data_IF_332332224451
#
_entry.id   IF_332332224451
#
_cell.length_a   1.000
_cell.length_b   1.000
_cell.length_c   1.000
_cell.angle_alpha   90.00
_cell.angle_beta   90.00
_cell.angle_gamma   90.00
#
_symmetry.space_group_name_H-M   'P 1'
#
loop_
_entity.id
_entity.type
_entity.pdbx_description
1 polymer ?
#
# COMPACT_ATOMS: atom_id res chain seq x y z
N UNK A 1 3.88 -7.05 14.33
CA UNK A 1 3.60 -6.23 13.05
C UNK A 1 4.76 -4.85 12.98
N UNK A 2 5.55 -4.68 12.17
CA UNK A 2 6.60 -3.37 11.44
C UNK A 2 5.94 -2.50 10.76
N UNK A 3 5.93 -1.32 10.92
CA UNK A 3 5.20 -0.32 9.90
C UNK A 3 6.60 0.30 9.05
N UNK A 4 6.07 1.09 8.12
CA UNK A 4 7.41 1.91 7.34
C UNK A 4 6.42 3.10 7.34
N UNK A 5 7.57 3.98 8.47
CA UNK A 5 6.68 5.61 8.50
C UNK A 5 8.08 6.67 8.18
N UNK A 6 7.78 7.38 6.96
CA UNK A 6 8.86 8.38 6.45
C UNK A 6 10.26 7.73 6.51
N UNK A 7 9.95 6.47 5.76
CA UNK A 7 11.28 5.77 5.14
C UNK A 7 12.30 5.18 6.07
N UNK A 8 11.25 4.62 7.45
CA UNK A 8 12.20 4.35 8.59
C UNK A 8 11.47 3.01 9.09
N UNK A 9 11.93 1.78 9.27
CA UNK A 9 11.01 0.41 9.75
C UNK A 9 10.95 1.15 11.15
N UNK A 10 10.17 0.63 11.59
CA UNK A 10 9.66 1.04 13.21
C UNK A 10 8.65 -0.08 13.90
N UNK A 11 8.79 -0.16 14.98
CA UNK A 11 7.67 -1.16 15.54
C UNK A 11 6.26 -0.52 15.84
N UNK A 12 5.56 -0.91 15.28
CA UNK A 12 3.92 -0.86 15.27
C UNK A 12 3.74 -0.19 16.65
N UNK A 13 3.05 0.99 16.93
CA UNK A 13 2.74 1.44 18.45
C UNK A 13 1.32 1.24 18.90
N UNK A 14 1.37 0.68 19.78
CA UNK A 14 0.16 -0.13 20.49
C UNK A 14 -0.67 1.38 20.28
N UNK A 15 -2.30 1.41 19.30
CA UNK A 15 -2.70 2.37 19.51
C UNK A 15 -4.08 1.59 20.38
N UNK A 16 -4.46 2.32 21.23
CA UNK A 16 -5.73 1.36 21.60
C UNK A 16 -6.69 1.67 21.09
N UNK A 17 -7.43 0.74 20.82
CA UNK A 17 -8.66 1.00 20.21
C UNK A 17 -9.85 2.29 20.30
N UNK A 18 -9.43 2.82 19.47
CA UNK A 18 -10.80 3.81 19.77
C UNK A 18 -11.94 3.51 20.35
N UNK A 19 -11.87 4.61 21.47
CA UNK A 19 -13.27 4.09 22.58
C UNK A 19 -14.59 3.67 21.96
N UNK A 20 -14.88 3.56 20.40
CA UNK A 20 -15.79 3.21 19.85
C UNK A 20 -15.51 2.14 18.85
N UNK A 21 -14.38 1.29 19.16
CA UNK A 21 -14.08 0.35 18.08
C UNK A 21 -13.89 0.57 16.82
N UNK A 22 -13.92 1.89 16.28
CA UNK A 22 -13.50 2.75 14.72
C UNK A 22 -12.12 2.16 14.31
N UNK A 23 -12.61 0.78 13.09
CA UNK A 23 -11.12 0.37 12.41
C UNK A 23 -10.95 2.13 11.51
N UNK A 24 -9.76 2.50 11.91
CA UNK A 24 -9.04 3.42 11.38
C UNK A 24 -8.43 3.19 9.73
N UNK A 25 -8.54 3.47 9.06
CA UNK A 25 -8.22 2.81 7.45
C UNK A 25 -6.88 3.67 7.23
N UNK A 26 -5.95 3.03 6.91
CA UNK A 26 -4.30 3.21 7.08
C UNK A 26 -4.38 3.46 5.37
N UNK A 27 -4.44 5.31 5.75
CA UNK A 27 -4.29 6.04 4.41
C UNK A 27 -2.85 5.56 2.94
N UNK A 28 -2.38 4.37 3.68
CA UNK A 28 -1.29 4.31 2.41
C UNK A 28 -0.90 2.97 2.17
N UNK A 29 -1.94 3.03 0.80
CA UNK A 29 -2.26 1.89 -0.08
C UNK A 29 -2.03 2.19 -1.10
N UNK A 30 -1.16 1.38 -2.39
CA UNK A 30 -0.89 1.30 -3.21
C UNK A 30 -2.29 0.92 -3.99
N UNK A 31 -3.14 1.78 -5.14
CA UNK A 31 -4.29 0.85 -5.63
C UNK A 31 -4.29 1.57 -6.94
N UNK A 32 -3.42 1.73 -7.73
CA UNK A 32 -2.67 2.52 -9.45
C UNK A 32 -3.48 0.69 -10.03
N UNK A 33 -4.10 0.79 -11.27
CA UNK A 33 -4.17 0.15 -12.35
C UNK A 33 -2.99 0.12 -13.18
N UNK A 34 -2.43 -1.07 -14.25
CA UNK A 34 -2.32 -1.85 -15.23
C UNK A 34 -3.55 -1.77 -16.09
N UNK A 35 -3.18 -0.73 -17.23
CA UNK A 35 -3.99 -0.55 -18.81
C UNK A 35 -3.77 -1.09 -19.46
N UNK A 36 -4.88 -1.10 -20.21
CA UNK A 36 -3.73 -1.14 -21.88
C UNK A 36 -4.31 0.01 -22.66
N UNK A 37 -4.04 1.09 -22.09
CA UNK A 37 -4.77 2.24 -22.96
C UNK A 37 -3.53 3.04 -23.25
N UNK A 38 -3.28 3.72 -24.49
CA UNK A 38 -2.26 4.34 -24.93
C UNK A 38 -2.01 5.52 -24.23
N UNK A 39 -2.39 6.46 -23.53
CA UNK A 39 -2.04 7.57 -22.61
C UNK A 39 -1.69 7.27 -20.88
N UNK A 40 -1.98 5.73 -20.43
CA UNK A 40 -2.11 5.41 -19.07
C UNK A 40 -0.42 5.44 -18.62
N UNK A 41 -0.32 6.09 -17.34
CA UNK A 41 0.29 6.09 -16.54
C UNK A 41 1.15 4.69 -16.55
N UNK A 42 0.42 3.56 -16.33
CA UNK A 42 0.85 2.62 -16.08
C UNK A 42 0.18 1.47 -17.33
N UNK A 43 0.85 1.14 -18.68
CA UNK A 43 0.70 0.90 -19.23
C UNK A 43 1.02 -0.69 -19.61
N UNK A 44 0.38 -1.69 -19.99
CA UNK A 44 0.58 -2.72 -20.18
C UNK A 44 1.75 -3.58 -21.12
N UNK A 45 2.92 -3.70 -20.28
CA UNK A 45 3.79 -3.88 -21.56
C UNK A 45 5.10 -5.34 -20.77
N UNK A 46 5.48 -6.14 -21.44
CA UNK A 46 6.27 -7.67 -21.00
C UNK A 46 7.23 -6.56 -20.10
N UNK A 47 8.02 -7.93 -19.83
CA UNK A 47 9.19 -7.27 -18.98
C UNK A 47 9.14 -6.17 -18.12
N UNK A 48 8.06 -4.97 -17.34
CA UNK A 48 7.65 -3.93 -16.82
C UNK A 48 7.46 -4.15 -15.40
N UNK A 49 6.89 -5.15 -15.42
CA UNK A 49 6.13 -5.26 -13.67
C UNK A 49 6.12 -6.71 -13.23
N UNK A 50 6.73 -6.36 -11.47
CA UNK A 50 6.90 -7.73 -10.98
C UNK A 50 5.98 -8.01 -9.47
N UNK A 51 5.78 -9.29 -9.45
CA UNK A 51 4.83 -10.13 -8.43
C UNK A 51 5.82 -10.18 -7.59
N UNK A 52 5.75 -10.25 -6.25
CA UNK A 52 5.88 -10.02 -4.93
C UNK A 52 4.56 -11.35 -4.19
N UNK A 53 4.96 -12.37 -3.45
CA UNK A 53 4.00 -13.00 -3.14
C UNK A 53 4.99 -13.63 -1.81
N UNK A 54 4.19 -14.49 -0.60
CA UNK A 54 4.89 -15.15 0.31
C UNK A 54 4.44 -16.78 0.40
#
# INVERSE_FOLDING_TARGET
MKDLVNGLVQERPFEPETENGEFRREERTFRHWITAAGAARFRAEPHRYHLYVS
#
